data_IF_601768875291
#
_entry.id   IF_601768875291
#
_cell.length_a   1.000
_cell.length_b   1.000
_cell.length_c   1.000
_cell.angle_alpha   90.00
_cell.angle_beta   90.00
_cell.angle_gamma   90.00
#
_symmetry.space_group_name_H-M   'P 1'
#
loop_
_entity.id
_entity.type
_entity.pdbx_description
1 polymer ?
#
# COMPACT_ATOMS: atom_id res chain seq x y z
N UNK A 1 -31.63 59.80 2.43
CA UNK A 1 -31.75 60.18 1.44
C UNK A 1 -30.58 59.26 0.64
N UNK A 2 -31.03 58.57 -0.68
CA UNK A 2 -32.20 58.19 -0.90
C UNK A 2 -31.97 56.86 -1.28
N UNK A 3 -33.45 55.89 -1.40
CA UNK A 3 -34.29 55.29 -1.89
C UNK A 3 -32.90 54.30 -3.33
N UNK A 4 -33.44 52.77 -2.85
CA UNK A 4 -33.37 52.24 -3.86
C UNK A 4 -34.38 52.12 -5.03
N UNK A 5 -33.83 51.21 -6.18
CA UNK A 5 -34.94 50.62 -6.92
C UNK A 5 -34.60 48.96 -7.33
N UNK A 6 -35.80 48.03 -6.67
CA UNK A 6 -36.33 46.91 -6.88
C UNK A 6 -36.69 46.59 -8.63
N UNK A 7 -35.97 45.49 -9.19
CA UNK A 7 -36.70 44.47 -9.91
C UNK A 7 -36.11 43.41 -9.87
N UNK A 8 -37.22 42.28 -9.05
CA UNK A 8 -38.60 41.27 -9.81
C UNK A 8 -38.25 40.85 -11.49
N UNK A 9 -38.05 39.33 -11.00
CA UNK A 9 -39.47 38.63 -12.01
C UNK A 9 -38.24 37.26 -12.33
N UNK A 10 -38.87 36.12 -11.90
CA UNK A 10 -39.70 35.23 -11.05
C UNK A 10 -39.11 33.86 -11.38
N UNK A 11 -40.14 32.73 -10.42
CA UNK A 11 -39.69 31.87 -10.92
C UNK A 11 -40.24 30.44 -11.76
N UNK A 12 -39.36 29.59 -11.95
CA UNK A 12 -40.25 28.69 -13.20
C UNK A 12 -40.14 27.36 -12.49
N UNK A 13 -41.42 26.63 -12.33
CA UNK A 13 -41.77 25.38 -12.10
C UNK A 13 -43.20 25.16 -12.69
N UNK A 14 -43.76 24.01 -13.25
CA UNK A 14 -43.64 22.81 -12.72
C UNK A 14 -43.44 21.70 -14.03
N UNK A 15 -43.20 20.55 -14.11
CA UNK A 15 -43.98 19.50 -14.41
C UNK A 15 -43.57 18.16 -14.10
N UNK A 16 -44.82 17.76 -12.93
CA UNK A 16 -45.16 15.79 -13.67
C UNK A 16 -46.20 16.13 -13.49
N UNK A 17 -46.68 15.11 -14.24
CA UNK A 17 -47.15 14.05 -13.78
C UNK A 17 -46.92 12.57 -15.04
N UNK A 18 -47.06 11.46 -15.07
CA UNK A 18 -48.05 10.72 -14.28
C UNK A 18 -47.43 8.57 -14.60
N UNK A 19 -47.72 8.25 -13.69
CA UNK A 19 -48.10 6.78 -13.99
C UNK A 19 -48.20 6.30 -15.01
N UNK A 20 -47.50 5.36 -15.22
CA UNK A 20 -47.85 3.95 -15.79
C UNK A 20 -47.73 2.99 -14.44
N UNK A 21 -48.68 1.78 -14.08
CA UNK A 21 -49.17 0.92 -13.09
C UNK A 21 -49.14 -0.11 -14.18
N UNK A 22 -49.48 -1.45 -13.66
CA UNK A 22 -49.16 -2.72 -14.02
C UNK A 22 -48.19 -3.37 -14.74
N UNK A 23 -47.37 -4.84 -14.50
CA UNK A 23 -48.58 -5.65 -13.43
C UNK A 23 -47.81 -7.13 -13.51
N UNK A 24 -48.14 -7.56 -11.89
CA UNK A 24 -47.75 -8.92 -11.68
C UNK A 24 -48.29 -9.82 -13.26
N UNK A 25 -47.05 -10.96 -13.35
CA UNK A 25 -47.35 -11.86 -13.52
C UNK A 25 -45.94 -13.25 -13.35
N UNK A 26 -46.24 -13.56 -11.91
CA UNK A 26 -45.49 -15.34 -11.84
C UNK A 26 -46.23 -16.21 -13.01
N UNK A 27 -45.67 -16.67 -14.00
CA UNK A 27 -45.52 -17.77 -14.23
C UNK A 27 -44.67 -18.81 -14.73
N UNK A 28 -44.12 -20.04 -13.76
CA UNK A 28 -43.45 -20.93 -14.13
C UNK A 28 -44.92 -21.87 -14.24
N UNK A 29 -44.18 -23.67 -14.80
CA UNK A 29 -43.14 -23.80 -15.55
C UNK A 29 -43.57 -25.02 -16.86
N UNK A 30 -42.74 -24.53 -17.78
CA UNK A 30 -42.74 -25.88 -18.88
C UNK A 30 -40.93 -26.25 -18.73
N UNK A 31 -41.31 -27.85 -18.71
CA UNK A 31 -40.46 -28.46 -18.89
C UNK A 31 -40.52 -29.19 -20.19
N UNK A 32 -39.62 -28.61 -21.00
CA UNK A 32 -39.79 -30.01 -22.30
C UNK A 32 -37.59 -30.45 -22.60
N UNK A 33 -37.86 -31.32 -23.28
CA UNK A 33 -36.17 -31.95 -23.11
C UNK A 33 -35.69 -31.87 -23.91
N UNK A 34 -34.08 -31.88 -23.93
CA UNK A 34 -33.31 -32.67 -24.61
C UNK A 34 -32.60 -32.19 -25.83
N UNK A 35 -31.54 -31.15 -26.13
CA UNK A 35 -30.59 -31.76 -27.01
C UNK A 35 -29.28 -31.23 -26.12
N UNK A 36 -28.36 -33.00 -26.17
CA UNK A 36 -27.46 -33.02 -25.58
C UNK A 36 -26.39 -32.72 -27.22
N UNK A 37 -26.34 -31.32 -27.22
CA UNK A 37 -25.46 -30.88 -28.08
C UNK A 37 -23.92 -31.30 -27.52
N UNK A 38 -23.16 -31.93 -27.82
CA UNK A 38 -21.41 -32.16 -26.98
C UNK A 38 -20.71 -30.96 -27.71
N UNK A 39 -20.57 -29.98 -27.43
CA UNK A 39 -19.94 -28.78 -27.55
C UNK A 39 -18.80 -29.39 -26.47
N UNK A 40 -17.74 -29.25 -26.87
CA UNK A 40 -16.17 -29.34 -26.24
C UNK A 40 -16.62 -27.97 -25.78
N UNK A 41 -17.04 -27.53 -24.13
CA UNK A 41 -16.58 -26.57 -23.52
C UNK A 41 -14.80 -27.02 -22.95
N UNK A 42 -13.58 -26.82 -23.91
CA UNK A 42 -12.34 -26.77 -23.58
C UNK A 42 -12.70 -25.39 -22.21
N UNK A 43 -12.07 -26.45 -21.37
CA UNK A 43 -11.98 -25.35 -19.87
C UNK A 43 -10.78 -24.30 -20.67
N UNK A 44 -11.37 -23.18 -20.77
CA UNK A 44 -10.65 -21.76 -20.21
C UNK A 44 -10.26 -21.92 -19.18
N UNK A 45 -8.88 -22.47 -18.73
CA UNK A 45 -7.92 -22.29 -17.99
C UNK A 45 -7.88 -21.20 -18.26
N UNK A 46 -8.85 -20.46 -17.59
CA UNK A 46 -8.08 -19.16 -17.63
C UNK A 46 -7.24 -19.08 -16.59
N UNK A 47 -6.30 -18.53 -16.77
CA UNK A 47 -4.81 -18.72 -15.89
C UNK A 47 -4.91 -17.87 -14.74
N UNK A 48 -5.53 -18.27 -13.32
CA UNK A 48 -5.35 -17.62 -12.37
C UNK A 48 -4.11 -17.26 -12.13
N UNK A 49 -4.04 -15.76 -12.73
CA UNK A 49 -2.63 -15.35 -11.97
C UNK A 49 -2.41 -15.32 -10.88
N UNK A 50 -0.91 -16.44 -10.84
CA UNK A 50 -0.66 -16.63 -9.12
C UNK A 50 -0.49 -15.63 -8.31
N UNK A 51 -2.17 -15.54 -7.24
CA UNK A 51 -2.11 -14.49 -6.01
C UNK A 51 -0.94 -14.78 -5.76
N UNK A 52 0.47 -13.33 -6.17
CA UNK A 52 1.24 -13.36 -5.42
C UNK A 52 1.07 -12.47 -4.42
N UNK A 53 0.53 -12.85 -2.75
CA UNK A 53 0.60 -12.73 -1.95
C UNK A 53 1.71 -12.02 -0.74
N UNK A 54 1.70 -10.37 -0.35
CA UNK A 54 2.91 -9.89 -0.37
C UNK A 54 4.01 -11.10 0.70
N UNK A 55 5.12 -10.89 0.50
CA UNK A 55 6.00 -11.43 1.07
C UNK A 55 6.09 -11.71 2.52
N UNK A 56 6.20 -12.90 2.93
CA UNK A 56 5.86 -13.29 4.57
C UNK A 56 6.94 -12.14 5.63
N UNK A 57 6.26 -11.50 6.81
CA UNK A 57 6.90 -10.84 7.44
C UNK A 57 8.31 -11.60 8.43
N UNK A 58 9.06 -11.06 8.06
CA UNK A 58 10.38 -11.43 9.09
C UNK A 58 11.35 -10.53 10.27
N UNK A 59 10.39 -9.62 10.39
CA UNK A 59 11.10 -8.77 11.15
C UNK A 59 11.27 -7.26 11.38
N UNK A 60 10.89 -6.96 9.97
CA UNK A 60 10.39 -5.09 10.16
C UNK A 60 8.82 -4.81 10.70
N UNK A 61 8.74 -3.79 11.32
CA UNK A 61 7.62 -3.07 11.79
C UNK A 61 7.28 -2.10 10.87
N UNK A 62 5.92 -1.71 10.21
CA UNK A 62 5.48 -0.60 9.27
C UNK A 62 4.50 -0.07 10.50
N UNK A 63 4.11 1.26 10.75
CA UNK A 63 3.61 2.43 11.05
C UNK A 63 3.65 3.41 10.28
N UNK A 64 2.60 3.58 10.00
CA UNK A 64 1.77 4.37 9.48
C UNK A 64 0.92 5.40 10.39
N UNK A 65 0.90 6.79 10.03
CA UNK A 65 0.14 7.66 10.96
C UNK A 65 0.11 8.95 9.63
N UNK A 66 -1.65 9.48 9.75
CA UNK A 66 -1.82 10.62 8.84
C UNK A 66 -1.57 11.86 9.74
N UNK A 67 -0.87 12.72 9.85
CA UNK A 67 0.24 13.74 10.02
C UNK A 67 -0.71 15.30 9.29
N UNK A 68 -1.02 14.94 8.33
CA UNK A 68 -1.85 16.36 7.44
C UNK A 68 -2.52 15.65 6.39
N UNK A 69 -3.44 16.19 5.74
CA UNK A 69 -4.36 15.65 4.66
C UNK A 69 -3.54 15.46 3.38
N UNK A 70 -2.09 15.75 3.23
CA UNK A 70 -1.68 15.33 2.25
C UNK A 70 -0.60 14.76 2.14
N UNK A 71 0.21 14.16 3.49
CA UNK A 71 1.25 13.13 4.02
C UNK A 71 0.88 12.82 5.12
N UNK A 72 1.71 11.55 4.97
CA UNK A 72 1.33 10.30 5.78
C UNK A 72 2.71 10.18 6.76
N UNK A 73 2.75 10.01 7.74
CA UNK A 73 3.89 9.73 8.76
C UNK A 73 3.99 8.01 8.56
N UNK A 74 5.15 7.58 8.04
CA UNK A 74 6.01 6.75 7.40
C UNK A 74 6.74 6.49 8.32
N UNK A 75 6.61 4.99 9.64
CA UNK A 75 8.29 5.07 10.63
C UNK A 75 8.17 3.32 9.93
N UNK A 76 9.33 2.58 9.59
CA UNK A 76 9.54 1.47 9.41
C UNK A 76 11.38 1.33 10.33
N UNK A 77 10.72 0.08 11.13
CA UNK A 77 11.61 0.05 12.02
C UNK A 77 11.88 -1.46 12.82
N UNK A 78 13.16 -2.18 13.20
CA UNK A 78 13.43 -3.62 13.99
C UNK A 78 14.60 -3.67 13.96
N UNK A 79 15.00 -4.88 14.32
CA UNK A 79 16.15 -5.47 14.36
C UNK A 79 16.57 -6.47 13.40
N UNK A 80 17.95 -6.30 12.94
CA UNK A 80 18.81 -7.24 12.33
C UNK A 80 19.63 -8.40 13.30
N UNK A 81 19.46 -9.44 13.73
CA UNK A 81 19.90 -10.19 14.81
C UNK A 81 21.38 -10.78 14.43
N UNK A 82 22.11 -10.58 15.06
CA UNK A 82 23.24 -10.40 14.86
C UNK A 82 24.41 -10.19 16.15
N UNK A 83 26.03 -10.83 16.17
CA UNK A 83 26.31 -9.88 17.26
C UNK A 83 26.39 -8.42 17.52
N UNK A 84 26.79 -7.71 18.67
CA UNK A 84 26.74 -6.72 18.78
C UNK A 84 28.20 -6.21 18.13
N UNK A 85 28.87 -6.66 18.40
CA UNK A 85 30.75 -6.91 17.66
C UNK A 85 30.42 -6.34 16.08
N UNK A 86 29.44 -7.37 15.18
CA UNK A 86 29.40 -7.15 14.09
C UNK A 86 28.49 -6.17 13.06
N UNK A 87 27.66 -5.67 14.30
CA UNK A 87 26.87 -4.62 14.32
C UNK A 87 27.67 -3.25 14.14
N UNK A 88 28.36 -3.33 15.03
CA UNK A 88 29.34 -2.31 15.36
C UNK A 88 30.95 -2.21 14.64
N UNK A 89 31.02 -3.38 13.95
CA UNK A 89 31.77 -3.30 12.58
C UNK A 89 31.09 -2.88 11.39
N UNK A 90 30.09 -3.26 10.71
CA UNK A 90 28.58 -2.92 10.20
C UNK A 90 28.77 -1.18 10.18
N UNK A 91 28.54 -0.75 11.16
CA UNK A 91 28.61 0.78 10.99
C UNK A 91 29.51 1.74 11.38
N UNK A 92 31.25 0.90 11.30
CA UNK A 92 32.13 1.33 11.70
C UNK A 92 32.44 1.27 10.14
N UNK A 93 32.65 0.64 9.46
CA UNK A 93 32.71 0.13 7.99
C UNK A 93 31.89 1.26 7.33
N UNK A 94 30.57 1.16 7.22
CA UNK A 94 29.83 2.55 6.72
C UNK A 94 30.36 3.86 6.64
N UNK A 95 30.70 4.43 7.64
CA UNK A 95 31.16 5.52 8.03
C UNK A 95 32.81 5.68 7.55
N UNK A 96 33.58 4.57 7.75
CA UNK A 96 34.87 5.09 7.55
C UNK A 96 34.92 4.81 6.22
N UNK A 97 34.17 4.02 5.41
CA UNK A 97 34.66 3.75 4.19
C UNK A 97 33.61 4.21 3.17
N UNK A 98 32.50 4.68 3.56
CA UNK A 98 31.02 5.69 2.93
C UNK A 98 30.41 3.96 1.79
N UNK A 99 30.43 3.01 2.42
CA UNK A 99 29.62 1.81 1.38
C UNK A 99 29.08 1.38 1.88
N UNK A 100 27.98 0.30 1.64
CA UNK A 100 26.43 0.10 2.34
C UNK A 100 25.86 0.92 2.50
N UNK A 101 25.21 0.35 2.88
CA UNK A 101 23.82 1.17 3.86
C UNK A 101 22.48 0.59 4.22
N UNK A 102 21.77 0.74 4.71
CA UNK A 102 20.11 0.26 4.63
C UNK A 102 19.49 0.85 3.68
N UNK A 103 18.49 0.02 2.62
CA UNK A 103 17.80 0.67 2.09
C UNK A 103 16.14 0.66 1.90
N UNK A 104 15.29 1.19 2.72
CA UNK A 104 13.84 1.12 2.85
C UNK A 104 13.27 1.54 1.86
N UNK A 105 11.82 0.34 1.53
CA UNK A 105 11.22 0.24 0.58
C UNK A 105 10.06 0.01 1.00
N UNK A 106 9.12 1.04 0.20
CA UNK A 106 7.18 1.08 0.40
C UNK A 106 7.06 0.25 -0.35
N UNK A 107 6.24 -1.14 -0.69
CA UNK A 107 5.42 -1.47 -1.52
C UNK A 107 4.12 -1.57 -1.54
N UNK A 108 3.29 -2.03 -2.75
CA UNK A 108 1.61 -1.94 -2.64
C UNK A 108 1.82 -3.21 -2.93
N UNK A 109 0.35 -3.58 -2.48
CA UNK A 109 0.13 -5.33 -2.34
C UNK A 109 -0.91 -5.20 -3.31
N UNK A 110 -0.58 -5.13 -4.99
CA UNK A 110 -1.52 -4.97 -5.70
C UNK A 110 -1.51 -7.10 -5.96
N UNK A 111 -3.00 -7.37 -5.95
CA UNK A 111 -3.21 -9.12 -6.55
C UNK A 111 -2.67 -9.25 -7.71
N UNK A 112 -1.61 -9.69 -8.28
CA UNK A 112 -1.72 -10.52 -9.69
C UNK A 112 -0.67 -9.59 -10.34
N UNK A 113 0.21 -8.36 -9.94
CA UNK A 113 0.97 -7.90 -10.64
C UNK A 113 2.08 -7.51 -9.64
N UNK A 114 3.55 -8.09 -9.79
CA UNK A 114 4.54 -8.28 -8.56
C UNK A 114 4.30 -6.33 -7.78
N UNK A 115 4.35 -6.68 -6.47
CA UNK A 115 4.02 -5.47 -5.78
C UNK A 115 5.28 -4.12 -6.03
N UNK A 116 4.27 -2.99 -6.61
CA UNK A 116 4.94 -1.99 -7.31
C UNK A 116 6.11 -1.40 -5.99
N UNK A 117 7.24 -0.62 -6.36
CA UNK A 117 7.90 0.08 -5.56
C UNK A 117 7.23 1.45 -5.60
N UNK A 118 6.55 1.72 -4.33
CA UNK A 118 5.60 3.16 -3.69
C UNK A 118 6.82 4.19 -3.37
N UNK A 119 7.65 3.94 -3.07
CA UNK A 119 8.50 5.04 -2.12
C UNK A 119 9.91 4.04 -1.47
N UNK A 120 10.95 4.61 -1.98
CA UNK A 120 12.06 4.19 -1.75
C UNK A 120 13.50 5.57 -0.90
N UNK A 121 14.08 4.71 -0.02
CA UNK A 121 15.26 5.57 0.39
C UNK A 121 16.31 4.95 0.67
N UNK A 122 17.37 5.51 0.51
CA UNK A 122 19.07 5.16 0.88
C UNK A 122 19.13 5.59 2.10
N UNK A 123 19.71 5.05 3.19
CA UNK A 123 20.49 5.61 4.20
C UNK A 123 21.78 5.11 3.94
N UNK A 124 23.15 6.00 3.69
CA UNK A 124 24.50 5.66 3.69
C UNK A 124 25.22 6.43 5.17
N UNK A 125 25.64 5.71 5.76
CA UNK A 125 26.49 6.24 6.67
C UNK A 125 25.26 5.71 8.32
N UNK A 126 26.00 5.95 9.52
CA UNK A 126 25.34 6.08 10.60
C UNK A 126 25.02 7.26 12.09
N UNK A 127 24.55 6.94 12.97
CA UNK A 127 24.25 7.67 13.73
C UNK A 127 22.07 8.56 13.65
N UNK A 128 22.31 9.33 14.87
CA UNK A 128 21.02 9.77 14.35
C UNK A 128 20.47 10.99 13.98
N UNK A 129 19.80 10.09 12.42
CA UNK A 129 19.93 10.85 11.15
C UNK A 129 17.90 11.97 11.45
N UNK A 130 17.58 12.92 10.54
CA UNK A 130 16.65 13.06 10.84
C UNK A 130 15.73 12.20 10.71
N UNK A 131 14.84 12.08 11.13
CA UNK A 131 13.82 11.01 11.11
C UNK A 131 14.37 9.41 10.84
N UNK A 132 15.26 9.11 11.81
CA UNK A 132 15.98 7.93 11.85
C UNK A 132 16.89 7.43 12.64
N UNK A 133 17.60 5.92 12.99
CA UNK A 133 18.69 5.90 13.41
C UNK A 133 19.06 4.59 13.14
N UNK A 134 20.30 4.15 13.03
CA UNK A 134 20.83 3.00 12.86
C UNK A 134 21.98 2.65 14.28
N UNK A 135 21.74 1.18 15.03
CA UNK A 135 21.96 1.19 16.52
C UNK A 135 22.87 0.26 16.84
N UNK A 136 23.90 0.02 17.20
CA UNK A 136 24.37 -1.75 17.64
C UNK A 136 23.70 -1.54 19.31
N UNK A 137 23.16 -3.05 18.96
CA UNK A 137 22.61 -3.26 20.72
C UNK A 137 22.75 -4.87 20.71
N UNK A 138 22.86 -4.99 22.32
CA UNK A 138 23.25 -6.70 22.62
C UNK A 138 22.53 -7.93 21.52
N UNK A 139 21.68 -7.62 21.42
CA UNK A 139 20.32 -8.37 20.39
C UNK A 139 20.96 -8.11 18.79
N UNK A 140 21.50 -6.82 18.16
CA UNK A 140 22.21 -6.51 16.91
C UNK A 140 21.89 -5.46 16.66
N UNK A 141 21.53 -5.19 14.91
CA UNK A 141 21.81 -3.84 14.62
C UNK A 141 19.95 -3.23 14.67
N UNK A 142 19.61 -2.64 15.63
CA UNK A 142 18.77 -1.61 15.27
C UNK A 142 18.87 -0.61 14.14
N UNK A 143 17.65 -0.75 13.91
CA UNK A 143 17.13 0.28 12.42
C UNK A 143 15.82 0.77 12.77
N UNK A 144 15.71 2.14 12.00
CA UNK A 144 14.52 2.76 13.11
C UNK A 144 14.60 4.15 11.45
N UNK A 145 13.76 4.41 10.48
CA UNK A 145 13.34 5.51 9.61
C UNK A 145 12.04 6.13 9.64
N UNK A 146 11.66 7.33 9.91
CA UNK A 146 10.49 8.15 10.13
C UNK A 146 10.95 8.71 8.60
N UNK A 147 10.03 9.19 7.80
CA UNK A 147 9.78 9.91 6.54
C UNK A 147 7.94 10.17 6.21
N UNK A 148 8.18 11.21 5.97
CA UNK A 148 6.88 11.80 5.47
C UNK A 148 6.51 11.00 3.73
N UNK A 149 5.43 10.46 3.45
CA UNK A 149 5.45 10.09 1.96
C UNK A 149 3.93 11.00 1.57
N UNK A 150 3.71 11.53 0.25
CA UNK A 150 2.72 12.01 0.08
C UNK A 150 1.74 11.07 0.09
N UNK A 151 0.38 11.26 0.51
CA UNK A 151 -0.64 10.50 0.44
C UNK A 151 -0.89 9.71 -1.38
N UNK A 152 -0.81 10.65 -2.02
CA UNK A 152 -0.82 10.20 -3.57
C UNK A 152 0.32 9.17 -3.71
N UNK A 153 1.18 8.42 -3.66
CA UNK A 153 2.04 7.45 -3.20
C UNK A 153 1.68 6.40 -3.01
N UNK A 154 0.66 6.63 -1.98
CA UNK A 154 -0.09 5.28 -1.01
C UNK A 154 -1.28 4.84 -1.60
N UNK A 155 -1.81 5.51 -2.53
CA UNK A 155 -3.23 5.57 -3.22
C UNK A 155 -3.08 4.03 -4.05
N UNK A 156 -3.03 2.29 -3.67
CA UNK A 156 -2.93 1.79 -4.86
C UNK A 156 -4.20 1.78 -5.55
N UNK A 157 -5.36 1.91 -5.10
CA UNK A 157 -6.84 1.42 -5.60
C UNK A 157 -7.80 2.22 -5.53
N UNK A 158 -7.92 2.92 -6.48
CA UNK A 158 -9.08 3.96 -6.65
C UNK A 158 -10.24 3.13 -7.76
N UNK A 159 -10.50 2.11 -6.75
CA UNK A 159 -11.61 1.49 -7.37
C UNK A 159 -12.97 1.40 -6.78
N UNK A 160 -14.08 1.42 -6.90
CA UNK A 160 -15.52 1.10 -6.38
C UNK A 160 -15.65 -0.52 -5.35
N UNK A 161 -14.75 -0.87 -5.36
CA UNK A 161 -14.95 -2.36 -4.76
C UNK A 161 -13.99 -2.55 -3.76
N UNK A 162 -12.54 -1.84 -4.05
CA UNK A 162 -11.87 -1.76 -2.85
C UNK A 162 -11.20 -0.12 -2.68
N UNK A 163 -11.26 0.13 -1.73
CA UNK A 163 -10.71 1.63 -1.24
C UNK A 163 -9.75 1.58 -0.19
N UNK A 164 -9.28 0.38 0.27
CA UNK A 164 -8.29 0.01 1.17
C UNK A 164 -6.55 0.01 1.15
N UNK A 165 -5.85 0.66 1.15
CA UNK A 165 -4.48 1.17 0.41
C UNK A 165 -4.22 0.16 1.69
N UNK A 166 -3.18 -1.02 0.52
CA UNK A 166 -2.20 -2.59 1.53
C UNK A 166 -1.01 -2.16 1.21
N UNK A 167 0.03 -1.47 2.18
CA UNK A 167 1.33 -1.45 1.74
C UNK A 167 2.39 -1.98 2.87
N UNK A 168 3.24 -2.89 2.26
CA UNK A 168 4.21 -3.02 3.06
C UNK A 168 5.53 -2.61 3.03
N UNK A 169 6.53 -2.51 3.98
CA UNK A 169 7.97 -2.78 3.92
C UNK A 169 9.12 -3.44 3.61
N UNK A 170 9.92 -2.90 2.91
CA UNK A 170 11.08 -4.08 2.84
C UNK A 170 12.51 -3.39 3.27
N UNK A 171 13.09 -4.16 4.36
CA UNK A 171 14.25 -3.00 5.11
C UNK A 171 15.15 -4.42 4.61
N UNK A 172 16.30 -3.48 3.56
CA UNK A 172 17.54 -3.93 3.11
C UNK A 172 18.71 -3.79 3.48
N UNK A 173 19.59 -4.30 4.68
CA UNK A 173 20.65 -3.59 5.02
C UNK A 173 21.97 -4.30 3.91
N UNK A 174 22.91 -3.81 3.22
CA UNK A 174 23.63 -3.99 2.33
C UNK A 174 25.22 -3.90 3.27
N UNK A 175 25.95 -5.12 3.34
CA UNK A 175 27.55 -4.85 4.07
C UNK A 175 28.40 -4.42 2.55
N UNK A 176 29.23 -3.29 3.35
CA UNK A 176 30.20 -3.24 2.61
C UNK A 176 31.22 -4.42 1.94
N UNK A 177 30.97 -5.23 2.87
CA UNK A 177 32.13 -6.81 2.52
C UNK A 177 31.27 -7.70 1.31
N UNK A 178 30.04 -7.31 1.27
CA UNK A 178 29.77 -8.19 0.16
C UNK A 178 28.62 -9.18 0.63
N UNK A 179 27.83 -9.06 2.15
CA UNK A 179 26.82 -9.78 2.46
C UNK A 179 25.64 -8.99 2.63
N UNK A 180 24.59 -9.54 2.55
CA UNK A 180 22.93 -8.63 2.88
C UNK A 180 22.40 -9.70 3.87
N UNK A 181 20.80 -8.48 4.55
CA UNK A 181 20.24 -8.84 5.33
C UNK A 181 18.63 -8.11 4.72
N UNK A 182 17.49 -8.94 4.90
CA UNK A 182 16.49 -8.91 4.42
C UNK A 182 15.37 -8.51 5.65
N UNK A 183 14.39 -7.57 5.52
CA UNK A 183 13.54 -7.67 6.80
C UNK A 183 11.81 -7.38 6.17
N UNK A 184 11.14 -7.72 6.88
CA UNK A 184 9.59 -7.55 5.56
C UNK A 184 8.58 -7.10 6.71
N UNK A 185 7.98 -6.40 6.68
CA UNK A 185 6.77 -5.95 7.39
C UNK A 185 5.48 -6.71 7.16
N UNK A 186 4.32 -6.77 8.09
CA UNK A 186 3.51 -7.23 8.04
C UNK A 186 2.74 -5.89 6.88
N UNK A 187 1.97 -6.88 6.06
CA UNK A 187 1.11 -5.76 5.51
C UNK A 187 0.20 -4.86 6.34
N UNK A 188 0.06 -3.48 5.78
CA UNK A 188 -0.84 -2.44 6.43
C UNK A 188 -1.85 -2.17 5.34
N UNK A 189 -3.53 -2.62 5.59
CA UNK A 189 -3.72 -1.99 5.08
C UNK A 189 -5.04 -0.77 5.89
N UNK A 190 -5.03 0.32 5.37
CA UNK A 190 -5.57 1.95 5.49
C UNK A 190 -6.55 2.19 4.70
N UNK A 191 -7.06 3.75 4.71
CA UNK A 191 -7.33 4.59 3.55
C UNK A 191 -6.13 5.50 4.34
N UNK A 192 -5.57 5.70 3.80
CA UNK A 192 -4.51 6.87 3.50
C UNK A 192 -4.53 8.11 2.83
#
# INVERSE_FOLDING_TARGET
MNISPRERNAPNTPARPQHHRRGWARVAPVVAAAAIAAGVIAPMAGAAGDAHAAPRATGARLTAYQTDPYNIRITIEGVFRMSRVDADTIIKYMVDQRVGGVRYTLRGDDVGTGDPVLFERLVTGTGTMPGGHLVAADDGLHYLKVMAVPREYLNEDDNAFDDDDEVYAQVHLNYAQGGDRYATSPVVGQRF
#
